data_IF_315663797838
#
_entry.id   IF_315663797838
#
_cell.length_a   1.000
_cell.length_b   1.000
_cell.length_c   1.000
_cell.angle_alpha   90.00
_cell.angle_beta   90.00
_cell.angle_gamma   90.00
#
_symmetry.space_group_name_H-M   'P 1'
#
loop_
_entity.id
_entity.type
_entity.pdbx_description
1 polymer ?
#
# COMPACT_ATOMS: atom_id res chain seq x y z
N UNK A 1 14.40 -10.35 -33.25
CA UNK A 1 16.25 -10.64 -33.30
C UNK A 1 16.85 -9.37 -32.16
N UNK A 2 16.51 -8.74 -31.70
CA UNK A 2 17.19 -8.19 -31.02
C UNK A 2 17.63 -8.20 -29.62
N UNK A 3 17.20 -9.19 -28.80
CA UNK A 3 17.06 -10.41 -27.25
C UNK A 3 18.45 -10.69 -27.15
N UNK A 4 19.00 -11.35 -28.45
CA UNK A 4 20.38 -12.13 -28.09
C UNK A 4 21.50 -11.05 -27.74
N UNK A 5 21.36 -10.23 -28.70
CA UNK A 5 22.26 -9.38 -28.62
C UNK A 5 22.62 -8.34 -27.22
N UNK A 6 21.05 -8.19 -27.20
CA UNK A 6 20.68 -6.82 -25.40
C UNK A 6 21.34 -7.97 -24.24
N UNK A 7 20.70 -9.11 -24.06
CA UNK A 7 21.21 -10.37 -23.72
C UNK A 7 22.77 -10.44 -23.27
N UNK A 8 23.36 -10.45 -24.32
CA UNK A 8 24.83 -10.89 -24.70
C UNK A 8 25.29 -9.45 -23.79
N UNK A 9 24.84 -8.04 -24.21
CA UNK A 9 24.99 -6.65 -23.85
C UNK A 9 24.95 -6.81 -22.53
N UNK A 10 23.93 -7.08 -21.60
CA UNK A 10 23.55 -7.21 -19.99
C UNK A 10 24.86 -8.17 -19.50
N UNK A 11 24.64 -9.20 -19.94
CA UNK A 11 26.01 -10.28 -19.58
C UNK A 11 27.24 -9.47 -19.42
N UNK A 12 27.90 -9.13 -20.76
CA UNK A 12 29.11 -8.15 -20.70
C UNK A 12 28.92 -7.08 -19.09
N UNK A 13 28.02 -6.25 -19.38
CA UNK A 13 28.10 -5.45 -18.11
C UNK A 13 28.00 -5.40 -16.86
N UNK A 14 27.33 -6.89 -16.78
CA UNK A 14 27.58 -7.35 -15.69
C UNK A 14 29.33 -7.69 -14.92
N UNK A 15 29.67 -8.34 -16.15
CA UNK A 15 31.17 -8.77 -15.74
C UNK A 15 32.10 -7.47 -15.37
N UNK A 16 31.89 -6.08 -16.09
CA UNK A 16 32.25 -5.01 -16.31
C UNK A 16 31.97 -4.29 -14.80
N UNK A 17 30.82 -4.84 -14.19
CA UNK A 17 30.18 -4.04 -13.11
C UNK A 17 31.46 -4.92 -11.89
N UNK A 18 31.35 -6.30 -12.14
CA UNK A 18 32.40 -7.57 -11.37
C UNK A 18 33.60 -6.97 -11.81
N UNK A 19 34.42 -6.14 -12.30
CA UNK A 19 35.75 -5.53 -11.94
C UNK A 19 36.06 -5.77 -13.33
N UNK A 20 35.95 -7.05 -14.09
CA UNK A 20 36.33 -7.69 -15.66
C UNK A 20 37.16 -6.04 -16.32
N UNK A 21 38.04 -6.21 -17.41
CA UNK A 21 38.40 -5.43 -18.24
C UNK A 21 37.48 -5.59 -19.29
N UNK A 22 37.27 -3.81 -20.27
CA UNK A 22 36.40 -4.41 -21.40
C UNK A 22 37.26 -5.38 -22.37
N UNK A 23 38.93 -5.46 -22.41
CA UNK A 23 39.31 -6.05 -23.48
C UNK A 23 38.86 -7.46 -23.29
N UNK A 24 39.00 -7.89 -22.24
CA UNK A 24 39.02 -9.10 -21.68
C UNK A 24 37.58 -10.25 -21.66
N UNK A 25 36.61 -9.24 -21.80
CA UNK A 25 35.26 -9.29 -21.79
C UNK A 25 34.60 -9.30 -23.70
N UNK A 26 35.69 -8.49 -24.26
CA UNK A 26 35.43 -8.97 -25.95
C UNK A 26 36.43 -9.72 -26.08
N UNK A 27 37.20 -10.41 -25.75
CA UNK A 27 38.12 -11.35 -26.45
C UNK A 27 37.12 -12.64 -26.03
N UNK A 28 36.07 -12.62 -25.44
CA UNK A 28 35.48 -13.76 -25.08
C UNK A 28 34.13 -13.75 -26.47
N UNK A 29 33.33 -12.56 -27.19
CA UNK A 29 32.92 -12.21 -27.81
C UNK A 29 33.23 -11.69 -29.01
N UNK A 30 34.27 -12.39 -29.76
CA UNK A 30 34.71 -11.58 -31.05
C UNK A 30 33.93 -11.39 -32.23
N UNK A 31 33.01 -11.98 -32.38
CA UNK A 31 31.87 -11.39 -33.50
C UNK A 31 31.40 -10.96 -33.51
N UNK A 32 30.84 -10.19 -31.88
CA UNK A 32 30.42 -9.09 -32.00
C UNK A 32 31.13 -7.90 -30.84
N UNK A 33 32.52 -7.58 -31.04
CA UNK A 33 33.42 -6.89 -30.48
C UNK A 33 33.51 -5.51 -31.34
N UNK A 34 33.29 -5.71 -32.67
CA UNK A 34 32.84 -4.37 -32.87
C UNK A 34 32.22 -3.26 -32.83
N UNK A 35 30.81 -4.13 -32.65
CA UNK A 35 29.97 -3.74 -32.00
C UNK A 35 29.29 -2.97 -30.33
N UNK A 36 29.78 -3.98 -29.70
CA UNK A 36 29.72 -3.70 -27.94
C UNK A 36 31.07 -3.54 -27.67
N UNK A 37 32.11 -3.28 -28.10
CA UNK A 37 33.15 -2.05 -27.73
C UNK A 37 32.98 -0.85 -27.26
N UNK A 38 32.59 0.30 -28.34
CA UNK A 38 31.87 1.71 -27.96
C UNK A 38 30.84 1.35 -27.15
N UNK A 39 30.01 0.59 -26.73
CA UNK A 39 28.87 0.58 -25.52
C UNK A 39 29.49 -0.03 -24.02
N UNK A 40 30.62 -0.54 -24.03
CA UNK A 40 31.16 -0.92 -22.98
C UNK A 40 31.89 -0.03 -22.49
N UNK A 41 32.75 1.00 -23.17
CA UNK A 41 34.43 2.53 -23.34
C UNK A 41 32.57 3.18 -22.50
N UNK A 42 31.95 3.33 -23.12
CA UNK A 42 30.73 4.48 -22.22
C UNK A 42 30.29 3.69 -21.23
N UNK A 43 30.07 2.62 -21.18
CA UNK A 43 29.84 2.05 -19.57
C UNK A 43 30.41 2.51 -18.71
N UNK A 44 31.90 2.01 -19.02
CA UNK A 44 33.32 1.84 -18.09
C UNK A 44 33.41 3.38 -17.98
N UNK A 45 33.47 4.46 -18.47
CA UNK A 45 33.52 5.81 -18.39
C UNK A 45 32.68 6.18 -17.65
N UNK A 46 30.90 5.71 -17.75
CA UNK A 46 29.58 6.33 -16.39
C UNK A 46 30.09 5.56 -14.96
N UNK A 47 30.80 4.26 -14.76
CA UNK A 47 31.03 3.71 -13.76
C UNK A 47 32.18 3.82 -12.87
N UNK A 48 33.03 5.09 -13.54
CA UNK A 48 33.83 6.17 -12.94
C UNK A 48 33.51 7.26 -12.35
N UNK A 49 32.12 7.64 -12.58
CA UNK A 49 31.18 8.98 -12.10
C UNK A 49 31.21 8.33 -10.69
N UNK A 50 31.49 9.54 -9.88
CA UNK A 50 31.12 9.60 -8.74
C UNK A 50 29.20 9.34 -8.36
N UNK A 51 28.83 8.49 -7.71
CA UNK A 51 27.53 8.45 -7.17
C UNK A 51 27.11 8.90 -7.15
N UNK A 52 25.75 9.82 -6.94
CA UNK A 52 25.35 10.99 -6.16
C UNK A 52 24.73 10.42 -5.08
N UNK A 53 24.92 10.84 -3.85
CA UNK A 53 25.56 10.42 -2.64
C UNK A 53 23.93 11.52 -1.90
N UNK A 54 22.72 10.99 -1.77
CA UNK A 54 21.74 11.77 -1.11
C UNK A 54 22.43 12.30 0.33
N UNK A 55 21.90 13.52 0.48
CA UNK A 55 22.35 14.36 2.16
C UNK A 55 20.94 13.11 3.19
N UNK A 56 21.53 12.95 4.19
CA UNK A 56 20.59 12.24 5.17
C UNK A 56 19.08 12.55 5.61
N UNK A 57 19.10 13.89 5.59
CA UNK A 57 18.12 14.92 5.78
C UNK A 57 17.05 15.05 4.62
N UNK A 58 17.48 15.01 3.63
CA UNK A 58 16.84 14.60 2.21
C UNK A 58 15.87 13.28 2.15
N UNK A 59 16.51 11.99 2.24
CA UNK A 59 16.28 10.80 2.69
C UNK A 59 14.98 10.45 3.17
N UNK A 60 15.20 10.94 4.26
CA UNK A 60 14.37 11.23 5.56
C UNK A 60 12.93 11.51 5.74
N UNK A 61 13.12 13.11 4.99
CA UNK A 61 12.25 13.52 4.48
C UNK A 61 11.57 13.38 3.41
N UNK A 62 11.73 12.42 2.53
CA UNK A 62 11.14 12.18 1.39
C UNK A 62 10.69 10.38 1.69
N UNK A 63 11.11 9.78 2.78
CA UNK A 63 10.58 8.42 3.11
C UNK A 63 9.03 9.06 4.31
N UNK A 64 9.22 10.13 5.06
CA UNK A 64 8.12 10.68 5.96
C UNK A 64 7.05 11.04 4.54
N UNK A 65 7.48 11.59 3.43
CA UNK A 65 6.27 12.20 2.59
C UNK A 65 5.74 11.00 1.78
N UNK A 66 6.62 10.00 1.32
CA UNK A 66 6.29 8.86 0.41
C UNK A 66 4.96 7.81 1.84
N UNK A 67 5.26 7.66 2.83
CA UNK A 67 4.58 7.08 3.82
C UNK A 67 3.19 8.32 4.20
N UNK A 68 3.66 9.09 4.68
CA UNK A 68 2.29 10.12 4.26
C UNK A 68 1.18 10.51 3.34
N UNK A 69 1.94 10.16 1.91
CA UNK A 69 1.39 9.58 0.05
C UNK A 69 0.07 7.98 1.21
N UNK A 70 1.07 7.28 1.34
CA UNK A 70 0.79 5.97 1.33
C UNK A 70 -0.76 6.08 2.30
N UNK A 71 -0.41 6.50 3.39
CA UNK A 71 -1.31 6.43 4.55
C UNK A 71 -2.25 7.44 4.16
N UNK A 72 -2.34 8.53 3.64
CA UNK A 72 -3.17 9.49 2.95
C UNK A 72 -4.08 8.57 1.96
N UNK A 73 -3.51 7.35 0.75
CA UNK A 73 -4.61 6.34 -0.02
C UNK A 73 -4.97 5.73 0.97
N UNK A 74 -4.45 4.91 1.72
CA UNK A 74 -5.12 4.15 2.36
C UNK A 74 -5.76 4.61 3.10
N UNK A 75 -6.28 5.82 3.73
CA UNK A 75 -7.26 6.22 4.50
C UNK A 75 -8.46 7.05 3.85
N UNK A 76 -7.82 7.38 2.34
CA UNK A 76 -8.65 8.17 1.55
C UNK A 76 -10.30 6.95 1.18
N UNK A 77 -11.34 7.67 2.36
CA UNK A 77 -12.56 6.58 1.60
C UNK A 77 -12.72 6.25 -0.01
N UNK A 78 -12.59 5.18 0.17
CA UNK A 78 -12.47 4.65 -1.47
C UNK A 78 -14.34 4.82 -1.91
N UNK A 79 -14.48 5.83 -2.47
CA UNK A 79 -15.61 6.26 -2.55
C UNK A 79 -17.02 5.05 -3.04
N UNK A 80 -17.29 4.37 -2.40
CA UNK A 80 -18.23 2.97 -2.41
C UNK A 80 -19.00 3.33 -3.56
N UNK A 81 -18.69 1.97 -4.18
CA UNK A 81 -20.21 1.91 -5.38
C UNK A 81 -21.30 2.66 -5.05
N UNK A 82 -21.56 2.12 -3.86
CA UNK A 82 -23.13 3.04 -3.18
C UNK A 82 -22.98 4.55 -3.31
N UNK A 83 -21.67 5.50 -3.28
CA UNK A 83 -21.79 7.08 -3.12
C UNK A 83 -21.97 7.35 -5.00
N UNK A 84 -21.84 6.20 -5.57
CA UNK A 84 -22.39 6.70 -7.00
C UNK A 84 -23.97 6.24 -7.45
N UNK A 85 -24.97 5.31 -6.22
CA UNK A 85 -25.94 5.53 -6.33
C UNK A 85 -26.48 6.67 -5.61
N UNK A 86 -27.56 7.36 -6.62
CA UNK A 86 -28.59 8.42 -5.84
C UNK A 86 -29.43 7.86 -4.86
N UNK A 87 -28.93 7.24 -3.89
CA UNK A 87 -30.04 7.14 -2.78
C UNK A 87 -30.39 8.30 -2.18
N UNK A 88 -32.02 8.17 -2.46
CA UNK A 88 -32.59 9.25 -1.18
C UNK A 88 -32.31 9.85 -0.17
N UNK A 89 -31.58 10.52 0.19
CA UNK A 89 -31.43 10.96 1.72
C UNK A 89 -32.49 10.34 2.46
N UNK A 90 -32.04 8.96 2.91
CA UNK A 90 -33.18 8.46 4.06
C UNK A 90 -32.77 9.00 5.63
N UNK A 91 -32.74 10.75 5.53
CA UNK A 91 -32.57 11.56 7.27
C UNK A 91 -34.23 11.14 7.64
N UNK A 92 -35.00 10.09 7.13
CA UNK A 92 -36.09 10.02 8.05
C UNK A 92 -35.47 9.02 8.66
N UNK A 93 -34.48 8.12 9.09
CA UNK A 93 -34.89 7.14 10.12
C UNK A 93 -33.57 7.44 10.78
N UNK A 94 -32.79 8.48 10.82
CA UNK A 94 -31.99 9.48 11.94
C UNK A 94 -33.31 10.21 12.57
N UNK A 95 -34.08 10.30 12.67
CA UNK A 95 -34.82 11.00 13.56
C UNK A 95 -36.08 9.88 14.05
N UNK A 96 -35.38 8.72 14.34
CA UNK A 96 -36.53 7.91 15.72
C UNK A 96 -35.16 8.64 16.34
N UNK A 97 -36.39 9.07 17.71
CA UNK A 97 -35.89 9.81 18.53
C UNK A 97 -34.80 8.41 19.75
N UNK A 98 -34.23 9.16 20.02
CA UNK A 98 -33.09 8.33 21.27
C UNK A 98 -34.41 7.86 22.30
N UNK A 99 -35.27 8.61 22.55
CA UNK A 99 -36.29 7.67 23.61
C UNK A 99 -37.06 6.74 23.27
N UNK A 100 -37.04 6.15 22.08
CA UNK A 100 -37.45 4.79 21.63
C UNK A 100 -37.12 3.51 22.16
N UNK A 101 -35.79 3.55 22.60
CA UNK A 101 -35.22 2.64 22.82
C UNK A 101 -35.92 2.67 24.57
N UNK A 102 -35.95 3.69 25.40
CA UNK A 102 -36.55 3.72 26.75
C UNK A 102 -38.27 3.01 26.69
N UNK A 103 -38.88 3.86 25.63
CA UNK A 103 -40.51 3.36 25.25
C UNK A 103 -40.17 1.59 25.43
N UNK A 104 -39.40 0.86 24.60
CA UNK A 104 -39.70 -0.32 24.00
C UNK A 104 -39.13 -1.25 25.52
N UNK A 105 -37.84 -0.73 25.96
CA UNK A 105 -37.56 -1.22 27.32
C UNK A 105 -38.34 -1.23 28.29
N UNK A 106 -39.76 -0.07 28.63
CA UNK A 106 -40.44 -0.15 29.58
C UNK A 106 -41.56 -1.05 29.47
N UNK A 107 -42.11 -1.61 27.98
CA UNK A 107 -42.91 -1.66 27.43
C UNK A 107 -42.36 -3.28 27.53
N UNK A 108 -41.42 -4.13 27.26
CA UNK A 108 -41.07 -5.27 27.22
C UNK A 108 -40.68 -5.77 28.96
N UNK A 109 -40.51 -4.44 29.91
CA UNK A 109 -40.30 -5.06 31.16
C UNK A 109 -41.90 -5.37 31.87
N UNK A 110 -42.60 -4.27 31.53
CA UNK A 110 -44.28 -4.01 31.65
C UNK A 110 -44.94 -5.58 31.24
N UNK A 111 -44.67 -6.25 29.62
CA UNK A 111 -45.00 -7.61 29.33
C UNK A 111 -44.49 -8.39 30.24
N UNK A 112 -43.17 -8.34 30.64
CA UNK A 112 -42.51 -9.94 31.30
C UNK A 112 -43.05 -9.80 32.65
N UNK A 113 -43.40 -8.42 33.51
CA UNK A 113 -43.67 -8.21 34.38
C UNK A 113 -45.17 -9.08 34.80
N UNK A 114 -46.29 -8.87 33.97
CA UNK A 114 -47.48 -9.32 33.69
C UNK A 114 -47.30 -10.54 33.74
N UNK A 115 -46.32 -11.06 32.58
CA UNK A 115 -46.40 -12.44 32.20
C UNK A 115 -45.74 -13.40 33.69
N UNK A 116 -44.56 -12.54 34.79
CA UNK A 116 -44.55 -13.38 35.72
C UNK A 116 -45.68 -12.73 37.24
N UNK A 117 -46.35 -12.18 37.25
CA UNK A 117 -46.95 -12.27 37.87
C UNK A 117 -49.04 -13.28 37.53
N UNK A 118 -48.98 -13.54 36.43
CA UNK A 118 -49.93 -14.50 36.00
C UNK A 118 -49.39 -15.70 36.44
N UNK A 119 -47.86 -16.09 36.29
CA UNK A 119 -47.13 -17.65 36.95
C UNK A 119 -47.33 -17.44 38.17
N UNK A 120 -47.73 -16.51 39.23
CA UNK A 120 -47.81 -16.74 40.50
C UNK A 120 -49.58 -16.97 40.73
N UNK A 121 -50.14 -17.52 40.10
CA UNK A 121 -51.61 -17.57 40.43
C UNK A 121 -51.32 -19.12 41.01
N UNK A 122 -51.57 -19.12 42.50
CA UNK A 122 -50.89 -20.41 43.18
C UNK A 122 -52.49 -21.06 43.28
N UNK A 123 -52.45 -21.98 42.71
CA UNK A 123 -53.61 -22.89 42.32
C UNK A 123 -54.38 -23.72 43.58
N UNK A 124 -55.43 -23.11 44.36
CA UNK A 124 -55.96 -24.06 45.23
C UNK A 124 -57.16 -24.81 44.54
N UNK A 125 -56.69 -26.22 44.39
CA UNK A 125 -57.23 -26.91 45.71
C UNK A 125 -56.79 -28.56 44.55
N UNK A 126 -56.36 -29.62 45.77
CA UNK A 126 -55.73 -30.50 45.35
C UNK A 126 -56.96 -31.74 45.56
N UNK A 127 -57.94 -32.27 44.82
CA UNK A 127 -58.57 -33.65 44.78
C UNK A 127 -58.38 -34.36 43.22
N UNK A 128 -58.16 -35.32 43.26
CA UNK A 128 -58.93 -36.30 42.76
C UNK A 128 -58.20 -36.84 40.88
N UNK A 129 -57.82 -38.36 40.89
CA UNK A 129 -57.91 -39.17 39.88
C UNK A 129 -56.72 -39.47 39.08
N UNK A 130 -55.84 -40.03 39.65
CA UNK A 130 -55.14 -40.99 39.03
C UNK A 130 -55.69 -41.94 37.63
N UNK A 131 -54.87 -42.09 36.79
CA UNK A 131 -54.82 -43.21 36.00
C UNK A 131 -53.50 -42.98 35.30
N UNK A 132 -53.44 -44.38 35.28
CA UNK A 132 -51.87 -44.38 34.23
C UNK A 132 -51.92 -45.16 33.15
N UNK A 133 -51.01 -44.92 31.87
CA UNK A 133 -51.42 -45.99 30.47
C UNK A 133 -49.86 -45.86 30.21
N UNK A 134 -48.67 -46.51 31.09
CA UNK A 134 -47.78 -47.05 30.08
C UNK A 134 -47.93 -47.71 29.00
N UNK A 135 -46.42 -46.96 27.89
CA UNK A 135 -46.25 -48.16 26.89
C UNK A 135 -45.34 -47.44 26.08
N UNK A 136 -43.89 -47.26 25.93
CA UNK A 136 -43.10 -47.90 25.45
C UNK A 136 -42.07 -48.22 24.20
N UNK A 137 -41.27 -48.19 24.09
CA UNK A 137 -40.21 -49.42 23.03
C UNK A 137 -39.89 -47.71 22.24
N UNK A 138 -38.40 -47.85 21.22
CA UNK A 138 -37.07 -47.38 22.08
C UNK A 138 -36.00 -46.97 20.63
N UNK A 139 -34.42 -47.12 21.04
CA UNK A 139 -34.29 -46.15 19.93
C UNK A 139 -33.51 -46.87 18.96
N UNK A 140 -32.49 -46.15 17.71
CA UNK A 140 -31.45 -46.89 17.36
C UNK A 140 -30.40 -46.02 17.52
N UNK A 141 -29.15 -45.83 17.29
CA UNK A 141 -27.91 -45.78 17.26
C UNK A 141 -28.01 -45.91 15.77
N UNK A 142 -26.34 -45.22 15.39
CA UNK A 142 -25.52 -45.33 13.96
C UNK A 142 -25.52 -44.38 13.20
N UNK A 143 -24.16 -43.96 12.63
CA UNK A 143 -22.64 -43.86 12.52
C UNK A 143 -22.29 -43.12 11.92
N UNK A 144 -20.69 -43.00 12.61
CA UNK A 144 -19.83 -42.47 11.72
C UNK A 144 -19.79 -42.62 10.55
N UNK A 145 -18.71 -41.22 9.76
CA UNK A 145 -17.85 -41.61 8.83
C UNK A 145 -17.24 -40.27 8.31
N UNK A 146 -15.86 -40.27 8.62
CA UNK A 146 -15.00 -39.33 7.52
C UNK A 146 -14.55 -40.41 6.63
N UNK A 147 -14.28 -40.28 4.96
CA UNK A 147 -12.67 -38.73 4.89
C UNK A 147 -12.67 -38.31 3.37
N UNK A 148 -11.90 -37.71 3.30
CA UNK A 148 -11.05 -37.47 1.97
C UNK A 148 -11.56 -37.69 0.83
N UNK A 149 -10.88 -36.88 -0.32
CA UNK A 149 -10.65 -36.83 -1.61
C UNK A 149 -10.50 -35.70 -2.29
N UNK A 150 -9.47 -35.14 -2.80
CA UNK A 150 -8.55 -35.48 -3.84
C UNK A 150 -8.72 -34.22 -5.05
N UNK A 151 -7.46 -34.27 -5.68
CA UNK A 151 -7.44 -33.52 -7.07
C UNK A 151 -7.96 -31.91 -7.75
N UNK A 152 -6.68 -31.21 -7.89
CA UNK A 152 -6.68 -30.13 -8.99
C UNK A 152 -6.22 -31.53 -9.67
N UNK A 153 -7.03 -30.26 -10.89
CA UNK A 153 -5.67 -30.00 -12.36
C UNK A 153 -6.52 -28.24 -13.10
N UNK A 154 -5.17 -27.89 -13.32
CA UNK A 154 -5.10 -27.11 -14.47
C UNK A 154 -6.17 -27.73 -15.78
N UNK A 155 -6.23 -26.73 -16.62
CA UNK A 155 -5.69 -26.15 -17.78
C UNK A 155 -5.60 -24.65 -18.01
N UNK A 156 -4.60 -23.91 -18.30
CA UNK A 156 -4.56 -22.71 -19.57
C UNK A 156 -5.37 -22.51 -20.24
N UNK A 157 -5.63 -21.10 -20.53
CA UNK A 157 -6.39 -20.54 -21.52
C UNK A 157 -5.74 -19.30 -21.91
N UNK A 158 -4.86 -19.03 -23.26
CA UNK A 158 -4.55 -18.48 -24.15
C UNK A 158 -5.50 -16.73 -24.28
N UNK A 159 -5.42 -15.84 -24.21
CA UNK A 159 -6.49 -14.86 -25.03
C UNK A 159 -5.55 -13.92 -25.00
N UNK A 160 -5.21 -13.66 -26.65
CA UNK A 160 -4.40 -12.75 -27.42
C UNK A 160 -4.99 -11.18 -27.69
N UNK A 161 -5.08 -10.20 -27.14
CA UNK A 161 -5.18 -9.00 -27.91
C UNK A 161 -4.37 -8.28 -27.94
N UNK A 162 -4.12 -8.40 -29.56
CA UNK A 162 -3.34 -7.59 -30.57
C UNK A 162 -4.07 -5.67 -30.24
N UNK A 163 -3.85 -5.06 -29.82
CA UNK A 163 -3.69 -3.51 -30.60
C UNK A 163 -2.45 -2.84 -30.59
N UNK A 164 -2.08 -2.54 -31.77
CA UNK A 164 -1.65 -1.49 -31.94
C UNK A 164 -2.01 -0.45 -32.11
N UNK A 165 -1.50 1.02 -31.33
CA UNK A 165 -1.84 2.40 -31.42
C UNK A 165 -0.81 2.85 -31.39
N UNK A 166 0.55 2.88 -31.64
CA UNK A 166 2.09 3.93 -31.62
C UNK A 166 1.28 4.90 -32.07
N UNK A 167 0.93 6.40 -31.48
CA UNK A 167 1.37 7.64 -31.23
C UNK A 167 2.42 8.16 -31.44
N UNK A 168 3.75 7.81 -32.02
CA UNK A 168 4.58 8.73 -32.60
C UNK A 168 4.32 10.05 -32.06
N UNK A 169 4.91 10.46 -30.50
CA UNK A 169 4.97 12.28 -30.81
C UNK A 169 6.21 12.31 -30.53
N UNK A 170 6.79 12.92 -32.11
CA UNK A 170 7.98 13.83 -32.21
C UNK A 170 8.21 14.84 -32.13
N UNK A 171 8.73 15.27 -30.27
CA UNK A 171 9.02 16.30 -29.20
C UNK A 171 10.15 16.83 -30.43
N UNK A 172 10.25 18.00 -30.88
CA UNK A 172 11.78 18.75 -31.43
C UNK A 172 11.70 19.69 -30.45
N UNK A 173 12.55 19.53 -29.06
CA UNK A 173 13.02 20.53 -28.79
C UNK A 173 14.43 21.34 -29.42
N UNK A 174 13.64 22.59 -29.80
CA UNK A 174 15.19 23.29 -30.38
C UNK A 174 15.45 24.19 -29.00
N UNK A 175 16.78 23.55 -28.59
CA UNK A 175 17.41 23.97 -27.27
C UNK A 175 17.82 25.21 -27.91
N UNK A 176 16.97 26.79 -27.84
CA UNK A 176 17.93 27.91 -27.71
C UNK A 176 18.67 28.39 -26.88
N UNK A 177 19.91 28.46 -26.70
CA UNK A 177 20.75 28.87 -25.44
C UNK A 177 20.46 30.73 -26.12
N UNK A 178 19.21 30.84 -24.38
CA UNK A 178 19.21 32.01 -24.45
C UNK A 178 20.04 32.47 -22.66
N UNK A 179 21.59 32.52 -22.90
CA UNK A 179 22.39 33.00 -22.25
C UNK A 179 22.18 34.59 -21.54
N UNK A 180 21.15 34.50 -20.61
CA UNK A 180 20.72 35.61 -19.89
C UNK A 180 21.75 35.65 -18.67
N UNK A 181 22.74 36.66 -18.62
CA UNK A 181 24.14 37.01 -17.12
C UNK A 181 22.96 37.00 -16.21
N UNK A 182 22.45 36.29 -14.76
CA UNK A 182 22.17 36.33 -13.86
C UNK A 182 23.25 37.55 -13.09
N UNK A 183 22.75 38.89 -12.25
CA UNK A 183 23.91 39.28 -12.03
C UNK A 183 24.13 37.96 -10.48
N UNK A 184 25.34 37.99 -10.38
CA UNK A 184 26.44 37.79 -8.87
C UNK A 184 26.01 38.55 -8.11
N UNK A 185 25.19 37.99 -7.35
CA UNK A 185 25.09 38.53 -5.87
C UNK A 185 26.24 38.45 -5.40
N UNK A 186 27.25 39.54 -5.07
CA UNK A 186 28.56 39.24 -3.82
C UNK A 186 27.63 39.03 -2.50
N UNK A 187 28.03 38.45 -2.15
CA UNK A 187 27.71 38.61 -0.39
C UNK A 187 28.72 39.19 0.31
N UNK A 188 28.30 40.36 1.25
CA UNK A 188 29.04 41.73 1.78
C UNK A 188 30.13 40.80 2.69
N UNK A 189 31.41 41.35 2.84
CA UNK A 189 32.42 40.73 3.22
C UNK A 189 31.95 41.57 5.08
N UNK A 190 32.61 40.37 5.52
CA UNK A 190 32.40 40.67 7.21
C UNK A 190 33.49 41.47 7.26
N UNK A 191 32.72 42.99 7.81
CA UNK A 191 33.83 43.64 8.63
C UNK A 191 34.42 42.99 9.70
N UNK A 192 35.43 43.61 10.26
CA UNK A 192 36.44 43.21 11.33
C UNK A 192 36.13 43.42 12.17
N UNK A 193 35.52 43.28 13.25
CA UNK A 193 35.06 43.43 14.75
C UNK A 193 36.21 43.95 15.75
N UNK A 194 36.54 45.39 15.53
CA UNK A 194 37.25 45.98 16.27
C UNK A 194 37.32 45.45 18.05
N UNK A 195 38.45 44.97 17.83
CA UNK A 195 38.22 44.39 19.40
C UNK A 195 38.85 45.53 20.61
N UNK A 196 37.87 46.56 20.87
CA UNK A 196 38.33 47.27 22.56
C UNK A 196 38.68 46.82 23.64
N UNK A 197 40.51 47.07 23.53
CA UNK A 197 41.04 46.89 24.62
C UNK A 197 40.53 47.81 25.85
N UNK A 198 39.18 46.92 26.44
CA UNK A 198 38.93 48.05 27.91
C UNK A 198 40.18 47.68 29.21
N UNK A 199 40.69 48.58 29.23
CA UNK A 199 41.09 49.25 30.49
C UNK A 199 41.31 48.53 32.07
N UNK A 200 42.82 48.52 31.90
CA UNK A 200 43.33 48.52 33.28
C UNK A 200 43.06 49.70 33.93
N UNK A 201 42.38 49.58 35.31
CA UNK A 201 43.28 50.81 36.19
C UNK A 201 43.95 50.03 37.36
N UNK A 202 44.83 49.78 37.87
CA UNK A 202 45.74 50.17 39.01
C UNK A 202 45.57 51.07 40.21
N UNK A 203 45.81 50.57 41.51
CA UNK A 203 46.29 51.77 42.32
C UNK A 203 44.99 51.60 42.90
N UNK A 204 44.45 51.83 44.49
CA UNK A 204 45.41 51.70 45.34
C UNK A 204 44.95 50.99 46.62
#
# INVERSE_FOLDING_TARGET
MSSDFDSLLDQCLARLQAGESVDRVLREHPDQAARLRPLLEVAARMSTLPTPRARPSAYTSARQRMLAAVDAHASAPRPGFWQRLPLPDFGFLRQLPAQATNLALIALLILGLTWLLSSLDLDPNPAGESTPTVTLTPPPIENTSTPTETASPLPTATATLNASSFLTSTVTLTLTPSITPLPIVIPPTPTPTERNEEDDPTET
#
